data_IF_718524754756
#
_entry.id   IF_718524754756
#
_cell.length_a   1.000
_cell.length_b   1.000
_cell.length_c   1.000
_cell.angle_alpha   90.00
_cell.angle_beta   90.00
_cell.angle_gamma   90.00
#
_symmetry.space_group_name_H-M   'P 1'
#
loop_
_entity.id
_entity.type
_entity.pdbx_description
1 polymer ?
#
# COMPACT_ATOMS: atom_id res chain seq x y z
N UNK A 1 -22.47 -19.70 33.11
CA UNK A 1 -22.43 -18.78 31.68
C UNK A 1 -21.38 -18.91 31.07
N UNK A 2 -20.74 -18.97 29.88
CA UNK A 2 -19.35 -18.34 29.12
C UNK A 2 -20.35 -16.75 28.94
N UNK A 3 -19.06 -15.79 29.11
CA UNK A 3 -19.52 -14.63 28.85
C UNK A 3 -19.40 -14.65 27.72
N UNK A 4 -20.31 -13.64 26.80
CA UNK A 4 -20.74 -13.58 25.25
C UNK A 4 -19.37 -13.19 25.23
N UNK A 5 -18.30 -13.77 24.12
CA UNK A 5 -17.41 -12.92 23.66
C UNK A 5 -17.68 -11.84 22.57
N UNK A 6 -17.25 -10.79 23.03
CA UNK A 6 -17.53 -9.04 22.68
C UNK A 6 -16.92 -9.22 21.15
N UNK A 7 -17.72 -10.28 20.21
CA UNK A 7 -17.84 -10.61 18.47
C UNK A 7 -17.51 -8.92 18.37
N UNK A 8 -16.70 -8.33 18.01
CA UNK A 8 -16.67 -7.03 17.31
C UNK A 8 -17.07 -7.32 15.86
N UNK A 9 -18.02 -6.89 15.57
CA UNK A 9 -18.42 -6.93 14.12
C UNK A 9 -17.38 -6.23 12.69
N UNK A 10 -16.42 -5.90 13.21
CA UNK A 10 -15.39 -6.08 12.36
C UNK A 10 -13.92 -6.28 12.63
N UNK A 11 -13.30 -6.04 11.64
CA UNK A 11 -11.67 -6.56 11.87
C UNK A 11 -11.13 -5.40 12.10
N UNK A 12 -10.66 -4.51 12.95
CA UNK A 12 -9.64 -3.66 13.13
C UNK A 12 -8.50 -3.21 12.70
N UNK A 13 -7.69 -5.09 12.61
CA UNK A 13 -6.21 -4.83 11.55
C UNK A 13 -7.14 -4.25 10.08
N UNK A 14 -7.37 -5.23 9.36
CA UNK A 14 -8.22 -4.53 8.20
C UNK A 14 -8.17 -2.81 8.58
N UNK A 15 -9.71 -2.95 9.11
CA UNK A 15 -9.43 -0.67 8.98
C UNK A 15 -8.54 -0.93 9.17
N UNK A 16 -7.09 -0.92 9.78
CA UNK A 16 -6.06 -0.37 9.61
C UNK A 16 -5.32 -0.04 8.47
N UNK A 17 -5.43 -1.33 8.24
CA UNK A 17 -4.76 -1.72 6.71
C UNK A 17 -5.21 -0.90 5.83
N UNK A 18 -6.58 -0.59 5.78
CA UNK A 18 -6.95 0.73 4.48
C UNK A 18 -6.83 1.67 4.89
N UNK A 19 -6.94 2.31 6.04
CA UNK A 19 -6.19 3.58 5.90
C UNK A 19 -4.68 3.54 6.33
N UNK A 20 -3.80 2.84 6.38
CA UNK A 20 -2.23 3.21 5.96
C UNK A 20 -2.45 3.22 4.22
N UNK A 21 -3.57 1.98 3.07
CA UNK A 21 -3.63 2.54 2.17
C UNK A 21 -3.74 3.49 1.55
N UNK A 22 -4.86 4.14 2.28
CA UNK A 22 -5.43 5.78 2.09
C UNK A 22 -4.55 6.68 2.06
N UNK A 23 -3.74 6.69 3.37
CA UNK A 23 -2.47 7.31 3.55
C UNK A 23 -1.50 7.22 2.82
N UNK A 24 -1.22 5.69 1.83
CA UNK A 24 -0.19 6.15 0.77
C UNK A 24 -0.67 6.47 -0.29
N UNK A 25 -2.06 7.03 -0.94
CA UNK A 25 -2.98 7.28 -2.09
C UNK A 25 -2.74 8.63 -1.51
N UNK A 26 -2.93 9.50 -0.34
CA UNK A 26 -2.80 10.62 0.06
C UNK A 26 -1.10 11.46 -0.72
N UNK A 27 -0.47 10.51 -0.25
CA UNK A 27 0.97 10.91 -0.51
C UNK A 27 1.30 10.87 -1.74
N UNK A 28 1.08 9.83 -2.75
CA UNK A 28 0.89 10.01 -3.98
C UNK A 28 0.35 11.48 -4.57
N UNK A 29 -0.89 12.07 -3.97
CA UNK A 29 -1.54 12.97 -4.86
C UNK A 29 -0.67 13.91 -4.30
N UNK A 30 -0.10 14.00 -3.01
CA UNK A 30 0.86 15.01 -2.38
C UNK A 30 2.02 15.28 -3.78
N UNK A 31 2.56 13.93 -3.98
CA UNK A 31 3.68 14.11 -4.60
C UNK A 31 3.47 14.59 -6.01
N UNK A 32 2.07 14.66 -6.34
CA UNK A 32 1.38 15.06 -7.64
C UNK A 32 1.23 16.63 -7.47
N UNK A 33 0.86 17.48 -6.22
CA UNK A 33 0.89 18.90 -6.18
C UNK A 33 2.06 19.32 -5.85
N UNK A 34 3.07 18.68 -5.11
CA UNK A 34 4.49 19.11 -4.92
C UNK A 34 5.74 18.80 -6.28
N UNK A 35 5.48 18.61 -7.07
CA UNK A 35 5.80 18.39 -8.29
C UNK A 35 7.28 17.49 -8.54
N UNK A 36 8.30 18.19 -9.18
CA UNK A 36 9.70 18.07 -9.76
C UNK A 36 10.35 17.75 -8.03
N UNK A 37 10.41 18.09 -7.40
CA UNK A 37 10.99 18.24 -5.97
C UNK A 37 10.31 16.94 -5.00
N UNK A 38 9.38 16.80 -5.05
CA UNK A 38 8.68 15.68 -4.15
C UNK A 38 8.64 14.41 -5.05
N UNK A 39 8.84 14.32 -6.28
CA UNK A 39 9.11 13.17 -7.41
C UNK A 39 10.36 12.66 -6.73
N UNK A 40 11.70 13.90 -6.75
CA UNK A 40 12.71 13.33 -6.04
C UNK A 40 13.42 13.10 -5.05
N UNK A 41 12.51 13.96 -4.22
CA UNK A 41 12.12 13.49 -2.86
C UNK A 41 11.33 11.99 -2.41
N UNK A 42 10.45 11.98 -2.82
CA UNK A 42 10.17 10.28 -2.84
C UNK A 42 10.47 9.45 -3.86
N UNK A 43 12.02 9.69 -4.33
CA UNK A 43 12.62 8.78 -4.98
C UNK A 43 12.09 8.13 -6.89
N UNK A 44 10.91 8.91 -6.83
CA UNK A 44 9.84 8.42 -8.25
C UNK A 44 11.19 8.63 -9.51
N UNK A 45 12.28 9.06 -9.42
CA UNK A 45 13.26 8.91 -10.25
C UNK A 45 13.51 10.38 -11.29
N UNK A 46 14.99 10.70 -11.38
CA UNK A 46 14.94 11.46 -12.01
C UNK A 46 14.33 11.95 -13.42
N UNK A 47 14.20 10.77 -13.95
CA UNK A 47 13.52 10.77 -15.35
C UNK A 47 12.13 11.62 -15.09
N UNK A 48 10.82 10.90 -13.73
CA UNK A 48 10.17 11.82 -13.45
C UNK A 48 9.84 13.22 -13.03
N UNK A 49 11.14 13.43 -12.13
CA UNK A 49 11.00 14.48 -11.61
C UNK A 49 11.38 15.88 -13.60
N UNK A 50 12.17 15.37 -14.49
CA UNK A 50 12.86 16.26 -15.20
C UNK A 50 11.33 16.07 -15.87
N UNK A 51 10.54 15.44 -16.35
CA UNK A 51 9.51 15.19 -17.13
C UNK A 51 8.34 16.13 -16.53
N UNK A 52 8.18 16.37 -15.11
CA UNK A 52 7.81 17.60 -14.49
C UNK A 52 7.73 18.71 -14.55
N UNK A 53 9.10 18.79 -14.58
CA UNK A 53 10.08 19.67 -14.26
C UNK A 53 9.56 20.54 -16.46
N UNK A 54 9.54 19.88 -17.00
CA UNK A 54 9.07 20.16 -18.44
C UNK A 54 7.31 20.40 -18.56
N UNK A 55 7.21 20.42 -17.99
CA UNK A 55 5.19 20.36 -17.71
C UNK A 55 4.70 19.22 -18.68
N UNK A 56 5.63 18.35 -18.80
CA UNK A 56 4.80 17.05 -19.21
C UNK A 56 4.20 16.14 -18.03
N UNK A 57 3.25 15.86 -18.68
CA UNK A 57 1.67 15.25 -17.78
C UNK A 57 1.28 14.22 -17.25
N UNK A 58 2.14 13.34 -18.33
CA UNK A 58 2.91 11.49 -18.00
C UNK A 58 3.00 11.52 -16.58
N UNK A 59 4.07 12.06 -15.78
CA UNK A 59 4.30 11.52 -14.43
C UNK A 59 3.02 11.92 -13.44
N UNK A 60 2.24 12.77 -13.12
CA UNK A 60 1.01 12.72 -12.97
C UNK A 60 -0.30 11.89 -13.17
N UNK A 61 0.00 11.80 -14.22
CA UNK A 61 -1.20 10.36 -14.88
C UNK A 61 -0.99 9.38 -14.13
N UNK A 62 0.70 8.79 -14.03
CA UNK A 62 1.24 7.57 -13.68
C UNK A 62 1.00 7.38 -12.33
N UNK A 63 1.01 8.65 -11.68
CA UNK A 63 1.26 8.28 -10.07
C UNK A 63 -0.25 8.68 -9.59
N UNK A 64 -1.14 9.20 -10.68
CA UNK A 64 -2.66 9.17 -10.41
C UNK A 64 -2.99 7.62 -10.31
N UNK A 65 -2.78 6.78 -10.95
CA UNK A 65 -2.73 5.49 -11.64
C UNK A 65 -2.71 5.17 -10.26
N UNK A 66 -1.22 4.54 -9.45
CA UNK A 66 -0.69 4.38 -8.44
C UNK A 66 -1.99 4.71 -7.31
N UNK A 67 -2.47 6.15 -7.41
CA UNK A 67 -3.15 6.38 -6.62
C UNK A 67 -4.77 5.99 -6.54
N UNK A 68 -5.19 5.71 -7.56
CA UNK A 68 -5.99 4.81 -7.30
C UNK A 68 -6.07 3.40 -7.23
N UNK A 69 -5.30 2.59 -7.79
CA UNK A 69 -4.84 1.58 -7.16
C UNK A 69 -4.93 1.08 -5.39
N UNK A 70 -4.02 1.85 -4.97
CA UNK A 70 -3.96 2.17 -3.61
C UNK A 70 -5.37 2.51 -2.72
N UNK A 71 -6.60 3.05 -3.48
CA UNK A 71 -7.21 3.36 -2.99
C UNK A 71 -8.79 2.05 -3.13
N UNK A 72 -8.53 1.34 -4.14
CA UNK A 72 -8.97 0.15 -4.48
C UNK A 72 -8.70 -0.95 -3.40
N UNK A 73 -7.34 -0.70 -2.99
CA UNK A 73 -6.61 -1.83 -2.08
C UNK A 73 -7.28 -1.41 -0.74
N UNK A 74 -7.45 0.19 -0.70
CA UNK A 74 -8.10 0.56 0.57
C UNK A 74 -9.79 -0.31 0.91
N UNK A 75 -10.51 0.00 -0.49
CA UNK A 75 -11.96 -0.58 -0.76
C UNK A 75 -11.81 -2.04 -0.29
N UNK A 76 -10.98 -2.67 -0.49
CA UNK A 76 -10.94 -4.41 -0.57
C UNK A 76 -10.80 -4.62 0.76
N UNK A 77 -9.13 -4.19 1.72
CA UNK A 77 -9.77 -3.68 3.16
C UNK A 77 -10.75 -3.63 3.93
N UNK A 78 -11.53 -2.95 3.70
CA UNK A 78 -12.45 -2.27 4.25
C UNK A 78 -13.76 -3.35 4.01
N UNK A 79 -13.74 -3.47 2.99
CA UNK A 79 -14.71 -4.58 2.79
C UNK A 79 -14.53 -5.80 3.28
N UNK A 80 -13.44 -6.41 3.26
CA UNK A 80 -12.90 -7.36 3.97
C UNK A 80 -13.18 -7.41 5.58
N UNK A 81 -12.88 -6.26 6.02
CA UNK A 81 -13.07 -6.16 7.35
C UNK A 81 -14.38 -5.64 8.05
N UNK A 82 -15.41 -6.02 6.90
CA UNK A 82 -17.20 -6.24 6.76
C UNK A 82 -17.82 -4.68 6.71
N UNK A 83 -17.03 -3.47 6.87
CA UNK A 83 -17.22 -2.23 6.74
C UNK A 83 -18.02 -1.87 5.45
N UNK A 84 -17.66 -2.79 4.39
CA UNK A 84 -17.89 -2.00 2.50
C UNK A 84 -18.95 -3.66 2.22
N UNK A 85 -20.09 -3.07 1.26
CA UNK A 85 -20.32 -4.77 0.58
C UNK A 85 -19.11 -5.94 0.00
N UNK A 86 -19.48 -6.77 0.54
CA UNK A 86 -18.37 -8.05 -0.56
C UNK A 86 -18.37 -7.35 -1.34
N UNK A 87 -16.90 -7.31 -2.26
CA UNK A 87 -15.95 -6.47 -3.69
C UNK A 87 -16.30 -8.01 -4.27
N UNK A 88 -16.27 -8.10 -5.44
CA UNK A 88 -15.68 -9.56 -6.55
C UNK A 88 -14.43 -9.70 -6.08
N UNK A 89 -14.61 -11.04 -6.06
CA UNK A 89 -13.40 -12.04 -5.68
C UNK A 89 -12.15 -10.89 -4.30
N UNK A 90 -13.09 -11.51 -3.15
CA UNK A 90 -12.48 -10.29 -2.41
C UNK A 90 -11.72 -11.03 -1.77
N UNK A 91 -11.29 -12.48 -1.26
CA UNK A 91 -10.90 -13.70 -0.79
C UNK A 91 -9.14 -13.11 -1.95
N UNK A 92 -9.53 -13.83 -3.17
CA UNK A 92 -8.08 -13.34 -4.27
C UNK A 92 -7.38 -12.20 -4.41
N UNK A 93 -8.88 -11.04 -4.19
CA UNK A 93 -8.11 -9.58 -4.30
C UNK A 93 -7.25 -8.92 -2.62
N UNK A 94 -7.92 -9.45 -1.65
CA UNK A 94 -7.10 -8.91 -0.43
C UNK A 94 -5.65 -10.27 -0.29
N UNK A 95 -5.84 -11.35 -0.67
CA UNK A 95 -4.55 -11.75 -0.59
C UNK A 95 -3.63 -11.21 -1.38
N UNK A 96 -3.94 -11.14 -3.03
CA UNK A 96 -3.21 -10.40 -3.45
C UNK A 96 -2.79 -9.49 -3.45
N UNK A 97 -3.22 -8.34 -2.82
CA UNK A 97 -2.89 -6.92 -1.90
C UNK A 97 -1.70 -7.18 -1.21
N UNK A 98 -2.26 -8.13 -0.08
CA UNK A 98 -0.78 -8.52 0.57
C UNK A 98 0.24 -9.14 0.48
N UNK A 99 0.00 -10.25 -0.66
CA UNK A 99 1.13 -10.51 -1.44
C UNK A 99 2.38 -9.14 -1.66
N UNK A 100 1.45 -8.29 -2.92
CA UNK A 100 2.32 -7.21 -3.53
C UNK A 100 2.78 -6.25 -2.15
N UNK A 101 2.52 -5.80 -1.47
CA UNK A 101 3.30 -5.31 0.05
C UNK A 101 3.80 -5.75 0.37
N UNK A 102 4.03 -7.04 0.56
CA UNK A 102 5.15 -7.86 1.34
C UNK A 102 6.09 -8.52 0.40
N UNK A 103 5.73 -8.85 -0.47
CA UNK A 103 7.28 -8.81 -1.83
C UNK A 103 7.46 -7.44 -2.35
N UNK A 104 6.92 -6.29 -2.34
CA UNK A 104 7.43 -5.01 -2.37
C UNK A 104 8.50 -5.01 -1.32
N UNK A 105 8.11 -4.83 -0.15
CA UNK A 105 8.70 -4.89 1.08
C UNK A 105 9.92 -5.98 1.08
N UNK A 106 9.59 -7.26 1.14
CA UNK A 106 11.08 -7.98 1.23
C UNK A 106 11.84 -8.36 -0.04
N UNK A 107 11.50 -7.33 -0.87
CA UNK A 107 13.19 -6.82 -2.26
C UNK A 107 14.11 -6.42 -1.45
N UNK A 108 13.95 -5.52 -0.31
CA UNK A 108 15.40 -5.15 0.43
C UNK A 108 16.30 -5.68 0.59
N UNK A 109 15.90 -7.16 0.86
CA UNK A 109 17.21 -8.17 1.36
C UNK A 109 17.64 -8.68 0.38
N UNK A 110 17.30 -9.11 -0.77
CA UNK A 110 17.99 -9.47 -1.73
C UNK A 110 19.02 -8.56 -2.63
N UNK A 111 18.23 -6.80 -2.05
CA UNK A 111 19.37 -5.84 -2.61
C UNK A 111 20.16 -5.60 -2.10
N UNK A 112 20.22 -5.85 -0.85
CA UNK A 112 20.91 -5.25 -0.06
C UNK A 112 22.15 -6.02 -0.34
N UNK A 113 22.03 -7.57 -0.05
CA UNK A 113 23.09 -8.48 -0.53
C UNK A 113 23.40 -8.35 -1.79
N UNK A 114 23.25 -8.43 -2.63
CA UNK A 114 23.63 -8.35 -4.02
C UNK A 114 23.78 -7.23 -4.88
N UNK A 115 23.08 -5.91 -4.58
CA UNK A 115 23.72 -4.73 -5.44
C UNK A 115 23.25 -3.87 -4.02
N UNK A 116 24.46 -3.83 -2.98
CA UNK A 116 24.74 -2.62 -1.67
C UNK A 116 24.62 -0.77 -1.95
N UNK A 117 25.54 -0.94 -3.37
CA UNK A 117 25.48 0.29 -4.02
C UNK A 117 24.15 0.99 -4.65
N UNK A 118 23.09 0.35 -5.05
CA UNK A 118 21.98 0.52 -5.68
C UNK A 118 20.82 1.02 -4.11
N UNK A 119 21.55 0.69 -2.89
CA UNK A 119 20.79 0.97 -1.67
C UNK A 119 20.65 2.11 -1.63
N UNK A 120 19.48 2.63 -1.52
CA UNK A 120 19.36 4.42 -1.21
C UNK A 120 18.43 4.71 0.08
N UNK A 121 18.41 5.60 0.96
CA UNK A 121 17.01 6.16 2.22
C UNK A 121 16.12 5.61 1.36
N UNK A 122 15.55 6.29 0.32
CA UNK A 122 14.44 5.80 0.03
C UNK A 122 13.79 4.50 -0.08
N UNK A 123 14.65 3.29 -0.94
CA UNK A 123 14.46 2.08 -0.78
C UNK A 123 14.50 1.53 0.53
N UNK A 124 15.53 1.82 1.09
CA UNK A 124 15.07 1.48 2.81
C UNK A 124 13.53 1.70 3.49
N UNK A 125 13.30 3.12 3.50
CA UNK A 125 12.22 3.60 4.23
C UNK A 125 10.94 3.04 3.24
N UNK A 126 10.99 3.33 2.43
CA UNK A 126 9.70 2.85 1.19
C UNK A 126 9.54 1.13 1.44
N UNK A 127 10.56 0.34 1.80
CA UNK A 127 10.18 -0.90 1.65
C UNK A 127 10.01 -1.48 2.89
N UNK A 128 10.52 -0.84 3.95
CA UNK A 128 9.50 -0.85 5.53
C UNK A 128 8.80 -0.49 5.90
N UNK A 129 8.07 0.76 5.26
CA UNK A 129 6.88 1.06 4.95
C UNK A 129 6.19 0.05 4.52
N UNK A 130 6.21 -0.29 3.34
CA UNK A 130 5.36 -1.87 2.43
C UNK A 130 5.61 -2.60 3.30
N UNK A 131 6.95 -3.31 3.95
CA UNK A 131 6.15 -4.74 4.70
C UNK A 131 5.57 -4.67 6.23
N UNK A 132 5.15 -3.35 6.95
CA UNK A 132 4.44 -2.94 7.57
C UNK A 132 3.14 -2.63 7.29
N UNK A 133 3.12 -2.32 6.00
CA UNK A 133 1.44 -2.86 5.26
C UNK A 133 1.09 -3.75 5.35
N UNK A 134 2.31 -4.66 4.65
CA UNK A 134 2.12 -6.51 4.26
C UNK A 134 1.60 -6.60 5.50
N UNK A 135 2.29 -6.92 6.69
CA UNK A 135 2.06 -7.44 7.95
C UNK A 135 0.81 -7.14 8.35
N UNK A 136 0.45 -5.96 8.52
CA UNK A 136 -1.04 -5.70 9.32
C UNK A 136 -2.10 -6.51 8.48
N UNK A 137 -2.01 -6.48 7.18
CA UNK A 137 -2.69 -7.02 5.89
C UNK A 137 -2.97 -8.16 6.22
N UNK A 138 -1.65 -9.01 6.27
CA UNK A 138 -2.18 -10.55 6.63
C UNK A 138 -2.27 -11.07 7.86
N UNK A 139 -1.50 -9.98 9.14
CA UNK A 139 -2.57 -10.56 10.23
C UNK A 139 -4.10 -10.15 10.41
N UNK A 140 -4.54 -8.93 9.36
CA UNK A 140 -6.22 -9.10 9.38
C UNK A 140 -6.51 -10.30 8.59
N UNK A 141 -6.06 -10.35 7.33
CA UNK A 141 -6.67 -11.64 6.40
C UNK A 141 -6.70 -13.03 7.56
N UNK A 142 -5.53 -13.12 7.75
CA UNK A 142 -5.24 -14.77 8.78
C UNK A 142 -6.24 -14.34 9.96
N UNK A 143 -7.01 -13.46 10.68
CA UNK A 143 -8.17 -13.57 11.18
C UNK A 143 -9.86 -13.53 10.45
N UNK A 144 -9.43 -13.44 9.35
CA UNK A 144 -11.12 -13.59 8.56
C UNK A 144 -10.78 -14.46 7.36
N UNK A 145 -10.12 -15.72 7.88
CA UNK A 145 -9.84 -16.21 6.75
C UNK A 145 -10.98 -17.19 6.54
N UNK A 146 -11.71 -17.81 7.51
CA UNK A 146 -12.68 -18.57 6.91
C UNK A 146 -13.99 -18.21 6.55
N UNK A 147 -13.84 -16.67 6.69
CA UNK A 147 -15.24 -15.53 6.63
C UNK A 147 -15.13 -15.19 4.94
N UNK A 148 -14.36 -15.00 4.81
CA UNK A 148 -13.72 -14.42 3.24
C UNK A 148 -14.50 -15.17 2.24
#
# INVERSE_FOLDING_TARGET
>A
MPAAADVHPYNHALIVAAVLSAIGALLHVACIAGGPAWYRFFGAGERMATAAERGEWWPAIATLGITLVLLAWAAYALSAAGMLPVLPLLKAGIVAITAVYLLRGLILFPVLALKPSQVTPFIVWSSLICLGYGLVHLWGVVQVWDTL
#
